data_IF_938140909899
#
_entry.id   IF_938140909899
#
_cell.length_a   1.000
_cell.length_b   1.000
_cell.length_c   1.000
_cell.angle_alpha   90.00
_cell.angle_beta   90.00
_cell.angle_gamma   90.00
#
_symmetry.space_group_name_H-M   'P 1'
#
loop_
_entity.id
_entity.type
_entity.pdbx_description
1 polymer ?
#
# COMPACT_ATOMS: atom_id res chain seq x y z
N UNK A 1 12.94 -1.21 -5.09
CA UNK A 1 11.25 -1.82 -4.69
C UNK A 1 11.84 -1.94 -3.09
N UNK A 2 11.04 -2.45 -1.95
CA UNK A 2 10.96 -2.12 -0.98
C UNK A 2 9.81 -3.32 -0.40
N UNK A 3 10.03 -4.02 0.10
CA UNK A 3 9.34 -5.21 0.72
C UNK A 3 9.34 -5.52 1.74
N UNK A 4 7.96 -5.26 3.07
CA UNK A 4 7.88 -5.35 4.44
C UNK A 4 7.22 -6.51 4.67
N UNK A 5 7.71 -7.55 5.42
CA UNK A 5 6.77 -8.70 5.81
C UNK A 5 7.35 -9.40 6.76
N UNK A 6 6.57 -10.08 7.93
CA UNK A 6 6.59 -10.39 9.09
C UNK A 6 6.87 -11.92 8.98
N UNK A 7 6.14 -12.88 8.20
CA UNK A 7 6.27 -14.10 7.75
C UNK A 7 7.62 -14.90 7.73
N UNK A 8 8.13 -15.62 8.35
CA UNK A 8 9.46 -16.36 8.25
C UNK A 8 9.21 -17.20 6.65
N UNK A 9 7.98 -18.21 6.73
CA UNK A 9 8.02 -18.55 5.54
C UNK A 9 7.76 -17.73 3.98
N UNK A 10 7.28 -16.49 4.11
CA UNK A 10 6.67 -15.28 3.30
C UNK A 10 8.52 -14.69 2.56
N UNK A 11 9.13 -14.64 3.45
CA UNK A 11 10.62 -13.90 3.53
C UNK A 11 11.83 -15.00 2.87
N UNK A 12 11.42 -16.10 2.87
CA UNK A 12 12.51 -16.93 2.37
C UNK A 12 11.78 -17.75 1.19
N UNK A 13 10.14 -17.49 0.49
CA UNK A 13 10.08 -17.59 -0.45
C UNK A 13 10.59 -16.27 -1.49
N UNK A 14 9.84 -14.99 -0.92
CA UNK A 14 10.51 -13.65 -1.51
C UNK A 14 12.14 -13.43 -1.97
N UNK A 15 12.89 -14.27 -0.74
CA UNK A 15 14.26 -13.95 -0.84
C UNK A 15 14.73 -14.92 -2.38
N UNK A 16 13.89 -16.30 -2.30
CA UNK A 16 14.51 -17.17 -3.25
C UNK A 16 14.21 -16.42 -5.18
N UNK A 17 12.76 -15.89 -4.91
CA UNK A 17 11.92 -15.10 -6.08
C UNK A 17 13.15 -13.93 -6.43
N UNK A 18 13.77 -12.99 -5.21
CA UNK A 18 14.60 -12.17 -5.73
C UNK A 18 15.90 -12.70 -5.83
N UNK A 19 16.25 -13.58 -5.83
CA UNK A 19 17.90 -14.65 -6.32
C UNK A 19 17.73 -14.67 -7.45
N UNK A 20 16.78 -15.72 -7.99
CA UNK A 20 16.17 -16.28 -9.21
C UNK A 20 15.63 -15.50 -10.29
N UNK A 21 15.16 -14.10 -10.05
CA UNK A 21 14.85 -13.34 -10.71
C UNK A 21 16.11 -12.07 -11.26
N UNK A 22 17.03 -12.23 -10.33
CA UNK A 22 18.42 -11.54 -10.36
C UNK A 22 18.34 -10.15 -10.37
N UNK A 23 17.61 -9.77 -9.22
CA UNK A 23 17.42 -8.17 -8.90
C UNK A 23 17.62 -7.67 -7.55
N UNK A 24 18.58 -8.50 -6.45
CA UNK A 24 18.94 -8.14 -5.35
C UNK A 24 19.27 -6.60 -5.18
N UNK A 25 19.84 -5.97 -6.41
CA UNK A 25 19.85 -4.58 -6.42
C UNK A 25 19.46 -3.51 -6.11
N UNK A 26 18.12 -4.00 -6.96
CA UNK A 26 16.97 -2.96 -6.80
C UNK A 26 15.76 -3.57 -5.70
N UNK A 27 15.89 -4.25 -4.70
CA UNK A 27 15.23 -5.27 -3.89
C UNK A 27 15.89 -4.57 -2.64
N UNK A 28 14.83 -3.78 -1.90
CA UNK A 28 15.52 -4.32 0.19
C UNK A 28 14.25 -5.05 0.60
N UNK A 29 14.63 -5.94 1.21
CA UNK A 29 13.62 -6.72 1.83
C UNK A 29 13.88 -6.03 3.96
N UNK A 30 12.77 -5.75 4.01
CA UNK A 30 12.61 -5.53 5.60
C UNK A 30 11.66 -6.43 6.56
N UNK A 31 12.17 -6.90 7.14
CA UNK A 31 11.45 -8.07 8.31
C UNK A 31 10.90 -7.23 8.84
N UNK A 32 9.33 -6.90 9.25
CA UNK A 32 8.91 -6.21 10.37
C UNK A 32 7.01 -6.05 9.94
N UNK A 33 6.70 -5.46 10.68
CA UNK A 33 4.83 -5.14 10.67
C UNK A 33 4.89 -3.67 9.46
N UNK A 34 3.88 -4.37 8.91
CA UNK A 34 3.72 -3.47 7.88
C UNK A 34 2.59 -2.12 8.49
N UNK A 35 2.22 -2.26 9.61
CA UNK A 35 1.37 -1.51 10.12
C UNK A 35 2.48 -0.23 10.97
N UNK A 36 3.52 -1.12 11.32
CA UNK A 36 4.60 -0.13 12.06
C UNK A 36 5.47 1.06 11.26
N UNK A 37 5.19 2.59 11.61
CA UNK A 37 6.10 3.62 10.83
C UNK A 37 7.41 3.39 11.08
N UNK A 38 8.22 2.28 11.58
CA UNK A 38 9.70 2.35 11.65
C UNK A 38 9.57 1.89 9.83
N UNK A 39 8.76 0.92 9.98
CA UNK A 39 9.05 -0.37 8.40
C UNK A 39 8.62 0.13 7.32
N UNK A 40 8.88 1.84 7.09
CA UNK A 40 8.89 2.25 5.63
C UNK A 40 9.36 3.40 6.07
N UNK A 41 10.36 3.29 6.86
CA UNK A 41 11.36 4.56 6.61
C UNK A 41 12.89 3.98 5.88
N UNK A 42 13.91 4.41 5.65
CA UNK A 42 15.71 4.29 5.52
C UNK A 42 15.65 4.50 6.74
N UNK A 43 17.00 3.60 7.39
CA UNK A 43 17.36 3.45 8.60
C UNK A 43 18.70 4.64 8.40
N UNK A 44 18.98 4.69 7.37
CA UNK A 44 20.34 5.42 6.87
C UNK A 44 19.98 6.65 6.22
N UNK A 45 18.80 6.90 6.77
CA UNK A 45 18.40 8.94 5.77
C UNK A 45 18.80 9.36 7.04
N UNK A 46 20.45 10.14 7.71
CA UNK A 46 20.71 11.12 8.54
C UNK A 46 19.92 12.22 7.84
N UNK A 47 19.82 13.22 9.06
CA UNK A 47 19.63 14.76 8.73
C UNK A 47 18.62 15.33 7.72
N UNK A 48 17.73 15.34 8.39
CA UNK A 48 16.30 16.51 7.79
C UNK A 48 15.79 15.76 6.38
N UNK A 49 16.69 14.94 5.84
CA UNK A 49 15.90 13.93 4.69
C UNK A 49 15.12 13.83 4.66
N UNK A 50 13.70 13.94 4.03
CA UNK A 50 12.29 12.61 4.35
C UNK A 50 12.94 11.22 3.34
N UNK A 51 12.42 10.90 4.49
CA UNK A 51 12.26 9.07 4.48
C UNK A 51 11.58 8.91 3.24
N UNK A 52 12.34 8.21 2.60
CA UNK A 52 12.13 7.26 1.53
C UNK A 52 10.52 7.67 0.66
N UNK A 53 10.10 8.56 0.11
CA UNK A 53 9.19 8.84 -0.85
C UNK A 53 8.76 7.78 -2.07
N UNK A 54 7.60 6.84 -2.03
CA UNK A 54 7.13 5.72 -2.99
C UNK A 54 6.08 7.06 -3.90
N UNK A 55 6.58 5.97 -5.46
CA UNK A 55 5.48 6.61 -6.40
C UNK A 55 4.13 5.96 -5.94
N UNK A 56 4.23 4.62 -5.86
CA UNK A 56 3.40 3.27 -6.00
C UNK A 56 3.57 2.44 -4.51
N UNK A 57 2.56 2.28 -3.77
CA UNK A 57 2.53 1.43 -2.32
C UNK A 57 1.43 0.50 -2.79
N UNK A 58 1.73 -0.99 -2.33
CA UNK A 58 0.70 -2.45 -2.64
C UNK A 58 0.40 -2.68 -1.12
N UNK A 59 -0.42 -2.89 -0.73
CA UNK A 59 -0.94 -3.15 0.49
C UNK A 59 -1.66 -4.27 0.50
N UNK A 60 -1.93 -5.39 0.74
CA UNK A 60 -2.56 -6.43 1.13
C UNK A 60 -2.95 -6.93 2.67
N UNK A 61 -2.96 -6.38 3.50
CA UNK A 61 -3.07 -7.28 4.83
C UNK A 61 -4.20 -8.30 5.21
N UNK A 62 -3.78 -9.35 6.20
CA UNK A 62 -4.11 -9.81 6.29
C UNK A 62 -6.25 -9.58 6.55
N UNK A 63 -7.09 -10.34 6.00
CA UNK A 63 -8.16 -9.91 6.03
C UNK A 63 -8.63 -10.06 7.59
N UNK A 64 -8.54 -10.39 8.13
CA UNK A 64 -8.68 -10.47 10.08
C UNK A 64 -8.25 -9.37 10.65
N UNK A 65 -7.99 -8.09 9.76
CA UNK A 65 -7.49 -6.99 10.90
C UNK A 65 -8.35 -5.94 9.92
N UNK A 66 -9.12 -6.25 9.16
CA UNK A 66 -10.34 -5.56 8.82
C UNK A 66 -12.04 -5.61 9.50
N UNK A 67 -11.62 -7.14 10.01
CA UNK A 67 -12.90 -7.56 10.76
C UNK A 67 -13.11 -7.34 11.90
N UNK A 68 -11.82 -7.00 12.63
CA UNK A 68 -11.58 -6.45 14.12
C UNK A 68 -11.73 -4.90 14.25
N UNK A 69 -12.83 -4.28 15.35
CA UNK A 69 -12.80 -2.82 14.99
C UNK A 69 -11.73 -2.09 15.34
N UNK A 70 -11.10 -2.53 16.38
CA UNK A 70 -9.66 -1.81 16.92
C UNK A 70 -8.45 -1.83 15.85
N UNK A 71 -8.17 -3.68 15.35
CA UNK A 71 -7.02 -3.26 14.15
C UNK A 71 -7.76 -2.86 12.88
N UNK A 72 -8.91 -2.67 12.74
CA UNK A 72 -9.26 -2.21 11.21
C UNK A 72 -8.71 -0.55 11.60
N UNK A 73 -9.09 -0.13 12.71
CA UNK A 73 -9.32 1.41 13.05
C UNK A 73 -7.42 1.57 12.63
N UNK A 74 -6.50 0.91 13.79
CA UNK A 74 -5.27 1.06 13.42
C UNK A 74 -4.64 0.85 11.96
N UNK A 75 -5.45 0.02 11.10
CA UNK A 75 -4.42 -0.34 9.96
C UNK A 75 -5.14 1.09 8.89
N UNK A 76 -6.19 1.56 9.49
CA UNK A 76 -6.93 2.43 8.43
C UNK A 76 -6.07 4.16 8.74
N UNK A 77 -5.71 3.69 10.23
CA UNK A 77 -5.00 5.09 10.13
C UNK A 77 -3.47 4.77 9.43
N UNK A 78 -2.44 3.70 10.05
CA UNK A 78 -1.64 3.14 8.80
C UNK A 78 -1.88 4.06 7.99
N UNK A 79 -2.80 3.59 6.62
CA UNK A 79 -3.25 3.87 5.59
C UNK A 79 -2.73 5.06 4.98
N UNK A 80 -3.52 6.06 6.17
CA UNK A 80 -3.41 7.37 6.02
C UNK A 80 -2.32 8.29 6.09
N UNK A 81 -1.57 7.60 6.91
CA UNK A 81 -0.46 8.37 7.17
C UNK A 81 0.41 7.80 6.11
N UNK A 82 0.54 6.97 5.91
CA UNK A 82 1.38 6.35 4.70
C UNK A 82 1.14 7.13 3.44
N UNK A 83 0.38 7.15 3.02
CA UNK A 83 0.08 8.34 2.27
C UNK A 83 0.24 9.77 2.05
N UNK A 84 0.00 9.78 3.29
CA UNK A 84 -0.29 11.61 3.78
C UNK A 84 1.91 11.88 3.86
N UNK A 85 2.35 11.11 4.49
CA UNK A 85 3.61 11.18 4.88
C UNK A 85 4.57 10.56 3.93
N UNK A 86 4.33 9.32 3.54
CA UNK A 86 5.39 8.49 2.21
C UNK A 86 5.31 8.43 0.81
N UNK A 87 4.31 8.58 0.32
CA UNK A 87 3.69 8.66 -0.91
C UNK A 87 4.31 10.30 -1.50
N UNK A 88 4.75 10.09 -2.64
CA UNK A 88 4.68 11.61 -3.65
C UNK A 88 3.68 12.08 -3.93
N UNK A 89 3.86 13.37 -4.70
CA UNK A 89 2.66 13.76 -4.95
C UNK A 89 2.28 13.46 -6.43
N UNK A 90 1.25 12.97 -6.72
CA UNK A 90 0.43 12.11 -7.48
C UNK A 90 0.45 10.88 -7.49
N UNK A 91 1.10 10.32 -6.10
CA UNK A 91 1.38 8.74 -6.27
C UNK A 91 0.19 8.28 -5.52
N UNK A 92 0.32 6.51 -6.02
CA UNK A 92 -0.94 5.96 -5.73
C UNK A 92 -0.44 4.85 -4.71
N UNK A 93 -1.76 4.59 -3.81
CA UNK A 93 -1.53 3.57 -2.74
C UNK A 93 -3.11 2.60 -3.44
N UNK A 94 -2.35 1.19 -3.37
CA UNK A 94 -3.52 0.31 -3.86
C UNK A 94 -3.43 -0.93 -2.83
N UNK A 95 -4.85 -0.73 -2.47
CA UNK A 95 -5.04 -1.71 -1.57
C UNK A 95 -6.28 -3.04 -1.59
N UNK A 96 -5.67 -3.84 -1.68
CA UNK A 96 -6.13 -5.23 -2.03
C UNK A 96 -7.21 -5.73 -0.64
N UNK A 97 -8.07 -6.09 -1.10
CA UNK A 97 -9.20 -6.77 0.47
C UNK A 97 -10.36 -7.46 -0.72
N UNK A 98 -10.99 -8.16 0.36
CA UNK A 98 -12.45 -8.52 0.53
C UNK A 98 -13.19 -7.58 -0.13
N UNK A 99 -14.04 -7.38 -1.06
CA UNK A 99 -15.12 -6.85 -1.64
C UNK A 99 -16.03 -6.20 -0.47
N UNK A 100 -16.69 -6.64 0.28
CA UNK A 100 -17.68 -6.06 1.32
C UNK A 100 -16.93 -5.41 2.77
N UNK A 101 -15.33 -5.63 2.44
CA UNK A 101 -14.77 -4.84 3.45
C UNK A 101 -14.37 -3.51 3.12
N UNK A 102 -13.80 -3.38 1.55
CA UNK A 102 -13.46 -1.94 1.01
C UNK A 102 -14.47 -1.27 0.88
N UNK A 103 -15.88 -2.05 0.74
CA UNK A 103 -17.23 -1.25 0.15
C UNK A 103 -17.40 -0.05 1.36
N UNK A 104 -17.34 -0.69 2.61
CA UNK A 104 -18.04 -0.06 4.20
C UNK A 104 -16.53 0.71 4.37
N UNK A 105 -15.78 0.31 3.84
CA UNK A 105 -14.11 1.45 4.08
C UNK A 105 -14.18 2.29 4.27
N UNK A 106 -14.34 3.45 5.82
CA UNK A 106 -13.99 4.83 5.69
C UNK A 106 -12.67 5.41 6.30
N UNK A 107 -11.95 5.97 5.22
CA UNK A 107 -10.81 6.12 5.89
C UNK A 107 -10.90 7.66 6.70
N UNK A 108 -9.98 8.09 7.93
CA UNK A 108 -10.10 9.46 8.70
C UNK A 108 -9.98 10.41 7.78
N UNK A 109 -8.94 10.79 6.81
CA UNK A 109 -9.15 12.08 5.97
C UNK A 109 -10.27 11.93 5.17
N UNK A 110 -11.05 10.86 5.06
CA UNK A 110 -12.86 11.13 4.19
C UNK A 110 -11.86 11.13 2.94
N UNK A 111 -10.52 10.67 2.35
CA UNK A 111 -9.66 10.07 0.87
C UNK A 111 -11.17 9.59 0.20
N UNK A 112 -11.32 9.47 -0.93
CA UNK A 112 -12.41 8.98 -1.45
C UNK A 112 -10.99 7.96 -2.60
N UNK A 113 -11.54 7.05 -3.43
CA UNK A 113 -10.40 6.18 -4.49
C UNK A 113 -11.33 5.42 -5.48
N UNK A 114 -10.74 5.14 -6.29
CA UNK A 114 -11.45 3.91 -7.18
C UNK A 114 -11.09 2.59 -6.88
N UNK A 115 -12.65 2.33 -6.52
CA UNK A 115 -12.78 0.99 -6.19
C UNK A 115 -13.28 0.00 -7.66
N UNK A 116 -12.05 -0.90 -7.55
CA UNK A 116 -12.62 -2.15 -8.65
C UNK A 116 -12.91 -3.65 -8.24
N UNK A 117 -13.79 -4.27 -8.62
CA UNK A 117 -14.14 -5.16 -7.40
C UNK A 117 -13.67 -6.36 -8.92
N UNK A 118 -13.37 -8.01 -8.75
CA UNK A 118 -13.30 -8.78 -9.56
C UNK A 118 -13.31 -10.26 -8.39
N UNK A 119 -14.58 -10.44 -9.21
CA UNK A 119 -15.45 -11.79 -7.96
C UNK A 119 -15.61 -11.50 -6.52
N UNK A 120 -14.91 -11.67 -5.69
CA UNK A 120 -15.16 -11.80 -4.29
C UNK A 120 -14.11 -10.72 -3.96
N UNK A 121 -12.87 -10.19 -4.72
CA UNK A 121 -12.03 -9.19 -4.24
C UNK A 121 -11.75 -7.93 -4.92
N UNK A 122 -11.56 -6.95 -4.43
CA UNK A 122 -11.59 -6.15 -4.70
C UNK A 122 -10.43 -4.87 -4.36
N UNK A 123 -10.38 -3.96 -5.42
CA UNK A 123 -9.06 -3.15 -5.46
C UNK A 123 -9.18 -1.70 -5.15
N UNK A 124 -8.77 -1.12 -3.99
CA UNK A 124 -8.85 0.45 -4.13
C UNK A 124 -7.89 1.11 -4.59
N UNK A 125 -7.55 1.94 -5.18
CA UNK A 125 -6.70 3.17 -5.31
C UNK A 125 -7.35 4.25 -5.21
N UNK A 126 -6.01 4.78 -4.42
CA UNK A 126 -6.19 5.98 -3.39
C UNK A 126 -4.73 6.88 -3.83
N UNK A 127 -4.99 8.25 -4.14
CA UNK A 127 -3.83 9.22 -4.45
C UNK A 127 -3.79 9.91 -3.61
N UNK A 128 -2.32 10.30 -3.63
CA UNK A 128 -1.91 11.64 -2.87
C UNK A 128 -2.45 12.83 -3.61
N UNK A 129 -3.57 13.74 -2.99
CA UNK A 129 -3.42 15.10 -3.60
C UNK A 129 -4.21 15.35 -5.24
N UNK A 130 -4.14 13.91 -5.86
CA UNK A 130 -5.05 14.28 -6.88
C UNK A 130 -6.00 13.54 -7.05
N UNK A 131 -7.17 13.60 -7.23
CA UNK A 131 -7.89 12.72 -8.40
C UNK A 131 -7.52 12.61 -9.36
N UNK A 132 -8.20 10.66 -9.12
CA UNK A 132 -7.82 9.78 -10.51
C UNK A 132 -7.81 10.92 -11.28
N UNK A 133 -6.74 10.40 -12.06
CA UNK A 133 -6.12 11.06 -13.78
C UNK A 133 -6.78 10.75 -14.75
N UNK A 134 -7.72 11.62 -15.29
CA UNK A 134 -8.69 11.92 -16.46
C UNK A 134 -8.23 11.11 -17.84
N UNK A 135 -8.70 9.61 -17.71
CA UNK A 135 -8.15 8.75 -18.42
C UNK A 135 -8.91 7.89 -18.93
N UNK A 136 -10.24 8.45 -18.44
CA UNK A 136 -11.53 7.33 -19.20
C UNK A 136 -12.52 8.54 -20.02
N UNK A 137 -12.42 9.72 -20.24
CA UNK A 137 -13.25 9.41 -21.31
C UNK A 137 -12.99 10.25 -22.48
N UNK A 138 -11.68 9.22 -23.14
CA UNK A 138 -11.52 9.29 -25.10
C UNK A 138 -11.34 7.55 -25.16
N UNK A 139 -12.67 6.95 -25.25
CA UNK A 139 -12.72 5.75 -26.38
C UNK A 139 -13.96 5.28 -25.96
N UNK A 140 -15.01 6.13 -26.73
CA UNK A 140 -16.56 5.82 -26.65
C UNK A 140 -17.57 6.86 -27.46
N UNK A 141 -17.17 7.28 -28.89
CA UNK A 141 -17.94 8.14 -29.44
C UNK A 141 -17.85 7.39 -30.87
N UNK A 142 -18.02 6.49 -31.37
CA UNK A 142 -18.50 6.01 -32.85
C UNK A 142 -19.56 6.83 -33.47
#
# INVERSE_FOLDING_TARGET
MRFVEQARVALDALKANVEELGVDDRVRIVRGNALARGSWRDEEATDGAISSRYDLVVFDPPYRLLDDPNDRAKLLKAVDELIADHLNEGGVFVFHAPDRALNALRLPSGRKGDLRTYGTSAILYLWKNATRPDSARARGGG
#
